data_IF_354491962895
#
_entry.id   IF_354491962895
#
_cell.length_a   1.000
_cell.length_b   1.000
_cell.length_c   1.000
_cell.angle_alpha   90.00
_cell.angle_beta   90.00
_cell.angle_gamma   90.00
#
_symmetry.space_group_name_H-M   'P 1'
#
loop_
_entity.id
_entity.type
_entity.pdbx_description
1 polymer ?
#
# COMPACT_ATOMS: atom_id res chain seq x y z
N UNK A 1 0.63 2.03 29.46
CA UNK A 1 1.04 1.47 28.43
C UNK A 1 0.26 0.81 27.37
N UNK A 2 -1.29 0.60 27.63
CA UNK A 2 -2.16 0.09 26.86
C UNK A 2 -2.52 1.53 26.24
N UNK A 3 -2.71 2.53 26.93
CA UNK A 3 -3.61 3.50 26.57
C UNK A 3 -2.66 4.37 25.17
N UNK A 4 -1.10 3.91 25.34
CA UNK A 4 -0.07 4.12 24.12
C UNK A 4 -0.31 3.87 23.15
N UNK A 5 -0.28 2.10 23.18
CA UNK A 5 -1.00 1.70 21.84
C UNK A 5 -1.94 1.80 21.69
N UNK A 6 -2.99 2.09 22.25
CA UNK A 6 -4.37 2.45 21.56
C UNK A 6 -4.23 3.89 21.00
N UNK A 7 -3.49 4.87 21.63
CA UNK A 7 -3.25 6.46 20.92
C UNK A 7 -2.35 5.78 19.34
N UNK A 8 -1.60 5.46 19.70
CA UNK A 8 -0.59 4.80 18.47
C UNK A 8 -1.64 4.05 17.21
N UNK A 9 -2.25 3.32 17.70
CA UNK A 9 -3.34 2.46 16.99
C UNK A 9 -4.25 3.64 15.81
N UNK A 10 -4.88 4.25 16.94
CA UNK A 10 -5.87 5.38 16.26
C UNK A 10 -5.17 6.77 15.59
N UNK A 11 -4.15 7.62 16.11
CA UNK A 11 -3.81 8.00 15.32
C UNK A 11 -3.32 7.84 14.41
N UNK A 12 -2.00 6.93 14.39
CA UNK A 12 -1.49 5.99 13.59
C UNK A 12 -2.04 5.75 12.33
N UNK A 13 -3.41 5.11 12.49
CA UNK A 13 -4.63 4.77 11.62
C UNK A 13 -4.84 6.09 10.91
N UNK A 14 -5.12 6.74 11.23
CA UNK A 14 -5.52 8.30 10.39
C UNK A 14 -4.24 8.90 10.09
N UNK A 15 -2.83 8.78 10.18
CA UNK A 15 -1.89 9.76 9.66
C UNK A 15 -1.86 8.42 8.54
N UNK A 16 -1.93 6.92 8.39
CA UNK A 16 -1.78 6.53 7.54
C UNK A 16 -3.16 6.68 6.27
N UNK A 17 -4.69 7.23 6.58
CA UNK A 17 -5.61 7.18 5.87
C UNK A 17 -5.20 8.57 4.99
N UNK A 18 -4.37 9.59 5.88
CA UNK A 18 -4.25 11.06 5.30
C UNK A 18 -2.87 10.68 3.55
N UNK A 19 -1.42 9.50 4.65
CA UNK A 19 -1.00 9.32 3.49
C UNK A 19 -1.66 8.69 2.44
N UNK A 20 -2.38 8.09 2.38
CA UNK A 20 -2.96 6.70 1.54
C UNK A 20 -3.75 7.95 0.62
N UNK A 21 -4.57 9.51 1.01
CA UNK A 21 -5.22 10.24 0.36
C UNK A 21 -4.15 10.82 -0.69
N UNK A 22 -3.14 11.24 0.07
CA UNK A 22 -1.85 11.87 -0.48
C UNK A 22 -1.49 11.06 -1.75
N UNK A 23 -1.13 10.11 -1.47
CA UNK A 23 -0.46 8.79 -2.50
C UNK A 23 -1.68 8.47 -3.44
N UNK A 24 -3.45 8.72 -3.42
CA UNK A 24 -4.06 8.79 -4.48
C UNK A 24 -3.96 10.01 -4.73
N UNK A 25 -3.84 11.27 -4.80
CA UNK A 25 -4.25 12.10 -5.36
C UNK A 25 -3.00 12.19 -6.38
N UNK A 26 -1.70 11.49 -5.62
CA UNK A 26 -0.26 11.43 -6.57
C UNK A 26 -0.22 10.34 -7.49
N UNK A 27 -1.51 9.93 -7.91
CA UNK A 27 -1.53 8.02 -8.12
C UNK A 27 -1.49 8.28 -9.82
N UNK A 28 -1.79 9.34 -10.49
CA UNK A 28 -1.92 8.96 -11.79
C UNK A 28 -0.73 8.95 -12.58
N UNK A 29 -0.58 7.59 -13.47
CA UNK A 29 0.17 7.43 -13.93
C UNK A 29 1.06 6.33 -13.38
N UNK A 30 1.20 6.03 -12.13
CA UNK A 30 1.55 4.42 -11.79
C UNK A 30 1.39 3.03 -12.15
N UNK A 31 2.85 2.31 -11.95
CA UNK A 31 2.38 0.94 -12.12
C UNK A 31 2.36 -0.11 -11.13
N UNK A 32 2.70 0.38 -10.28
CA UNK A 32 1.97 -0.03 -8.62
C UNK A 32 0.72 0.30 -7.82
N UNK A 33 -0.67 0.53 -8.71
CA UNK A 33 -1.60 1.10 -7.92
C UNK A 33 -2.67 -0.20 -7.15
N UNK A 34 -1.81 -1.79 -7.83
CA UNK A 34 -2.44 -2.87 -6.74
C UNK A 34 -1.84 -2.68 -5.17
N UNK A 35 -0.60 -2.45 -5.11
CA UNK A 35 -0.33 -1.84 -3.74
C UNK A 35 -0.96 -0.76 -2.65
N UNK A 36 -1.22 0.51 -3.32
CA UNK A 36 -2.09 1.47 -2.59
C UNK A 36 -3.40 0.34 -2.23
N UNK A 37 -4.22 -0.17 -3.34
CA UNK A 37 -5.72 -1.17 -2.83
C UNK A 37 -5.42 -1.94 -1.75
N UNK A 38 -3.76 -2.57 -1.99
CA UNK A 38 -4.01 -3.44 -0.75
C UNK A 38 -4.15 -2.74 0.31
N UNK A 39 -3.05 -1.92 0.51
CA UNK A 39 -2.68 -1.43 1.87
C UNK A 39 -3.95 -0.39 2.37
N UNK A 40 -4.41 0.13 1.39
CA UNK A 40 -5.62 0.53 1.91
C UNK A 40 -6.82 -0.16 2.64
N UNK A 41 -6.96 -1.16 1.94
CA UNK A 41 -7.53 -2.54 2.20
C UNK A 41 -7.33 -2.86 4.09
N UNK A 42 -6.10 -3.05 3.98
CA UNK A 42 -5.97 -3.02 5.24
C UNK A 42 -5.96 -1.61 6.31
N UNK A 43 -5.66 -0.90 5.74
CA UNK A 43 -6.42 0.48 6.64
C UNK A 43 -6.89 0.15 7.16
N UNK A 44 -8.36 -0.12 6.36
CA UNK A 44 -9.46 -0.29 6.73
C UNK A 44 -9.83 -1.73 7.64
N UNK A 45 -9.21 -2.23 7.54
CA UNK A 45 -9.80 -3.88 8.45
C UNK A 45 -8.62 -3.36 9.88
N UNK A 46 -7.43 -2.50 9.75
CA UNK A 46 -6.99 -1.96 11.34
C UNK A 46 -8.23 -0.84 11.61
N UNK A 47 -8.78 0.09 10.78
CA UNK A 47 -9.88 0.95 11.40
C UNK A 47 -10.85 0.81 12.42
N UNK A 48 -11.36 -0.74 11.38
CA UNK A 48 -12.14 -1.26 12.17
C UNK A 48 -12.32 -1.98 13.32
N UNK A 49 -11.29 -2.37 13.42
CA UNK A 49 -10.71 -3.27 14.94
C UNK A 49 -10.08 -1.98 15.86
N UNK A 50 -10.43 -0.51 15.69
CA UNK A 50 -10.47 0.29 16.31
C UNK A 50 -11.25 0.29 17.77
N UNK A 51 -10.72 1.04 18.91
CA UNK A 51 -11.85 0.83 20.22
C UNK A 51 -12.92 1.96 19.92
N UNK A 52 -12.58 3.33 18.93
CA UNK A 52 -13.80 4.11 18.99
C UNK A 52 -14.85 4.22 17.73
N UNK A 53 -14.13 3.01 17.02
CA UNK A 53 -14.87 2.64 15.76
C UNK A 53 -15.58 1.39 15.98
N UNK A 54 -15.27 0.18 16.72
CA UNK A 54 -15.71 -1.01 16.82
C UNK A 54 -17.26 -1.41 17.53
N UNK A 55 -17.42 -0.43 18.58
CA UNK A 55 -19.18 0.18 18.88
C UNK A 55 -20.00 0.96 17.92
N UNK A 56 -19.42 1.22 16.52
CA UNK A 56 -20.28 2.19 15.62
C UNK A 56 -21.22 1.13 14.58
N UNK A 57 -19.49 -0.11 14.36
CA UNK A 57 -20.24 -0.95 13.19
C UNK A 57 -21.80 -1.70 13.40
N UNK A 58 -21.39 -2.37 14.24
CA UNK A 58 -23.31 -2.88 14.84
C UNK A 58 -24.71 -1.92 14.53
N UNK A 59 -24.21 -0.47 14.63
CA UNK A 59 -25.27 0.39 14.41
C UNK A 59 -25.55 0.63 13.04
N UNK A 60 -24.16 0.31 12.16
CA UNK A 60 -24.32 0.73 10.66
C UNK A 60 -25.05 -0.52 10.00
N UNK A 61 -24.48 -1.88 10.41
CA UNK A 61 -24.94 -2.60 9.90
C UNK A 61 -25.90 -4.04 10.39
N UNK A 62 -26.44 -3.63 11.49
CA UNK A 62 -27.54 -4.03 12.01
C UNK A 62 -27.37 -5.35 13.18
N UNK A 63 -26.30 -5.72 13.70
CA UNK A 63 -25.47 -6.76 14.41
C UNK A 63 -25.60 -6.57 16.02
N UNK A 64 -25.69 -7.64 16.62
CA UNK A 64 -26.12 -7.53 17.81
C UNK A 64 -24.75 -7.86 18.81
N UNK A 65 -23.32 -7.79 17.99
CA UNK A 65 -21.83 -7.57 18.83
C UNK A 65 -20.79 -6.43 18.21
N UNK A 66 -20.17 -6.72 19.13
CA UNK A 66 -19.18 -5.26 19.07
C UNK A 66 -18.37 -5.72 17.69
N UNK A 67 -17.71 -6.95 17.29
CA UNK A 67 -17.28 -7.38 16.60
C UNK A 67 -18.43 -8.45 15.46
N UNK A 68 -18.07 -8.15 14.53
CA UNK A 68 -19.61 -9.04 13.39
C UNK A 68 -18.71 -9.59 12.49
N UNK A 69 -19.65 -10.54 11.94
CA UNK A 69 -19.67 -11.54 10.45
C UNK A 69 -18.89 -9.76 9.34
N UNK A 70 -19.15 -8.90 9.18
CA UNK A 70 -18.82 -8.16 8.33
C UNK A 70 -17.25 -7.79 8.75
N UNK A 71 -17.03 -7.86 9.75
CA UNK A 71 -15.43 -7.06 10.28
C UNK A 71 -14.46 -8.74 9.35
N UNK A 72 -15.29 -9.79 9.78
CA UNK A 72 -14.08 -11.02 9.20
C UNK A 72 -14.08 -11.28 7.99
N UNK A 73 -15.40 -10.68 7.33
CA UNK A 73 -15.90 -10.91 6.33
C UNK A 73 -14.56 -9.66 5.42
N UNK A 74 -14.38 -8.84 5.96
CA UNK A 74 -13.34 -7.77 5.35
C UNK A 74 -12.30 -8.19 5.39
N UNK A 75 -11.45 -8.76 6.59
CA UNK A 75 -10.57 -9.70 6.79
C UNK A 75 -10.15 -10.21 5.77
N UNK A 76 -11.09 -11.40 5.30
CA UNK A 76 -10.70 -12.47 4.11
C UNK A 76 -10.54 -11.41 3.02
N UNK A 77 -11.37 -10.71 2.26
CA UNK A 77 -11.29 -9.78 1.33
C UNK A 77 -9.92 -8.89 1.62
N UNK A 78 -9.39 -8.33 2.54
CA UNK A 78 -8.41 -7.62 2.48
C UNK A 78 -7.32 -8.63 3.02
N UNK A 79 -7.29 -9.65 2.88
CA UNK A 79 -5.84 -10.61 3.14
C UNK A 79 -6.21 -11.25 1.25
N UNK A 80 -7.45 -11.72 0.77
CA UNK A 80 -7.47 -11.27 -0.34
C UNK A 80 -6.76 -10.66 -1.48
N UNK A 81 -6.94 -9.35 -1.21
CA UNK A 81 -6.70 -8.31 -2.04
C UNK A 81 -4.98 -8.13 -2.06
N UNK A 82 -4.20 -8.46 -0.92
CA UNK A 82 -2.77 -8.74 -0.64
C UNK A 82 -2.29 -10.66 -1.41
N UNK A 83 -2.88 -11.31 -1.68
CA UNK A 83 -2.64 -12.18 -2.51
C UNK A 83 -3.00 -12.38 -4.47
N UNK A 84 -3.95 -10.94 -4.47
CA UNK A 84 -4.31 -10.59 -5.99
C UNK A 84 -3.15 -9.53 -6.11
N UNK A 85 -2.39 -8.86 -5.15
CA UNK A 85 -1.27 -7.94 -5.53
C UNK A 85 -0.57 -8.64 -6.15
N UNK A 86 0.12 -9.70 -5.42
CA UNK A 86 1.27 -10.59 -5.45
C UNK A 86 1.11 -11.72 -6.65
N UNK A 87 0.12 -12.04 -6.89
CA UNK A 87 -0.88 -12.64 -8.18
C UNK A 87 -0.51 -11.82 -9.38
N UNK A 88 -0.61 -10.41 -9.47
CA UNK A 88 -0.75 -9.90 -10.45
C UNK A 88 0.88 -9.41 -11.21
N UNK A 89 2.00 -10.22 -10.41
CA UNK A 89 3.14 -9.90 -10.74
C UNK A 89 3.46 -11.42 -11.72
N UNK A 90 2.26 -12.61 -11.59
CA UNK A 90 2.77 -13.93 -12.00
C UNK A 90 1.94 -14.01 -13.24
N UNK A 91 0.80 -13.24 -13.00
CA UNK A 91 -0.25 -13.49 -14.37
C UNK A 91 -1.55 -13.99 -14.52
N UNK A 92 -2.45 -13.84 -15.37
CA UNK A 92 -4.07 -14.17 -15.24
C UNK A 92 -4.22 -15.20 -14.48
N UNK A 93 -3.36 -16.21 -14.71
CA UNK A 93 -3.67 -17.68 -14.28
C UNK A 93 -3.94 -17.48 -12.36
N UNK A 94 -2.66 -16.93 -11.87
CA UNK A 94 -2.48 -16.53 -10.58
C UNK A 94 -3.59 -15.61 -9.96
N UNK A 95 -3.35 -15.00 -10.85
CA UNK A 95 -5.03 -14.07 -10.50
C UNK A 95 -6.30 -14.69 -10.01
N UNK A 96 -6.49 -14.91 -11.28
CA UNK A 96 -7.70 -16.02 -11.37
C UNK A 96 -7.89 -17.18 -10.06
N UNK A 97 -6.71 -17.69 -9.65
CA UNK A 97 -6.30 -18.52 -8.64
C UNK A 97 -6.52 -18.11 -7.24
N UNK A 98 -6.12 -17.00 -6.75
CA UNK A 98 -6.11 -15.72 -5.87
C UNK A 98 -7.63 -15.57 -5.23
N UNK A 99 -8.35 -15.37 -6.45
CA UNK A 99 -9.38 -14.75 -6.28
C UNK A 99 -10.47 -15.95 -6.35
N UNK A 100 -10.41 -16.81 -7.03
CA UNK A 100 -10.98 -17.78 -6.61
C UNK A 100 -11.03 -18.70 -4.96
N UNK A 101 -9.65 -18.67 -4.72
CA UNK A 101 -9.05 -18.65 -3.09
C UNK A 101 -9.86 -17.85 -2.36
N UNK A 102 -9.84 -16.83 -2.50
CA UNK A 102 -10.71 -15.63 -1.23
C UNK A 102 -11.94 -15.80 -1.89
N UNK A 103 -12.92 -16.06 -2.94
CA UNK A 103 -14.07 -16.46 -2.98
C UNK A 103 -14.24 -17.94 -2.13
N UNK A 104 -13.82 -18.92 -2.02
CA UNK A 104 -14.13 -19.80 -1.49
C UNK A 104 -14.08 -19.55 0.15
N UNK A 105 -12.84 -19.27 0.31
CA UNK A 105 -12.72 -18.81 1.82
C UNK A 105 -13.41 -18.03 2.56
N UNK A 106 -14.05 -17.37 1.76
CA UNK A 106 -15.44 -16.28 2.06
C UNK A 106 -16.70 -17.09 2.32
N UNK A 107 -16.92 -17.68 1.13
CA UNK A 107 -17.96 -18.90 1.34
C UNK A 107 -17.97 -19.78 2.59
N UNK A 108 -17.23 -20.19 2.66
CA UNK A 108 -16.89 -21.42 3.72
C UNK A 108 -16.96 -20.73 5.25
N UNK A 109 -16.31 -19.54 5.27
CA UNK A 109 -16.22 -18.52 6.43
C UNK A 109 -17.87 -18.68 6.63
N UNK A 110 -18.34 -17.46 6.22
CA UNK A 110 -19.76 -17.61 6.43
C UNK A 110 -20.86 -18.79 6.79
N UNK A 111 -20.20 -19.84 5.80
CA UNK A 111 -21.43 -20.77 6.20
C UNK A 111 -20.90 -21.73 7.36
N UNK A 112 -19.58 -21.43 8.25
CA UNK A 112 -19.28 -22.02 9.06
C UNK A 112 -19.90 -20.77 10.32
N UNK A 113 -19.82 -19.42 10.08
CA UNK A 113 -20.55 -19.25 10.66
C UNK A 113 -22.54 -18.99 11.36
N UNK A 114 -23.08 -19.29 9.84
CA UNK A 114 -24.22 -19.69 10.18
C UNK A 114 -24.95 -20.94 10.81
N UNK A 115 -23.63 -22.09 10.39
CA UNK A 115 -24.03 -23.92 11.22
C UNK A 115 -23.41 -24.16 12.33
N UNK A 116 -22.54 -23.01 12.87
CA UNK A 116 -21.89 -23.03 14.32
C UNK A 116 -22.74 -22.64 15.25
N UNK A 117 -23.14 -23.47 16.54
CA UNK A 117 -24.22 -22.64 17.66
C UNK A 117 -23.39 -23.37 18.78
N UNK A 118 -22.92 -22.91 19.30
CA UNK A 118 -22.97 -21.00 19.69
C UNK A 118 -22.06 -20.38 18.55
N UNK A 119 -22.81 -19.17 17.72
CA UNK A 119 -22.06 -18.53 16.98
C UNK A 119 -20.72 -18.20 16.99
N UNK A 120 -19.63 -18.70 16.00
CA UNK A 120 -18.21 -18.51 16.32
C UNK A 120 -17.54 -17.04 16.30
N UNK A 121 -18.34 -16.32 15.54
CA UNK A 121 -18.10 -14.56 15.37
C UNK A 121 -17.81 -14.00 16.29
N UNK A 122 -16.69 -13.44 16.26
CA UNK A 122 -16.24 -12.68 17.51
C UNK A 122 -14.75 -11.43 16.72
N UNK A 123 -14.30 -10.71 17.68
CA UNK A 123 -13.25 -10.40 17.53
C UNK A 123 -12.07 -11.55 18.23
N UNK A 124 -10.96 -11.66 17.06
CA UNK A 124 -10.08 -12.38 17.26
C UNK A 124 -8.82 -11.97 18.41
N UNK A 125 -9.21 -10.94 18.69
CA UNK A 125 -8.25 -9.86 19.45
C UNK A 125 -8.80 -10.46 21.07
N UNK A 126 -10.17 -10.44 21.28
CA UNK A 126 -10.99 -10.58 22.63
C UNK A 126 -11.45 -12.17 22.85
N UNK A 127 -12.18 -12.58 21.83
CA UNK A 127 -12.73 -13.86 21.93
C UNK A 127 -11.81 -15.20 22.45
N UNK A 128 -12.89 -15.49 23.11
CA UNK A 128 -12.25 -17.13 23.65
C UNK A 128 -12.24 -18.08 22.68
N UNK A 129 -10.85 -18.15 22.14
CA UNK A 129 -10.83 -18.62 20.21
C UNK A 129 -10.36 -20.41 20.82
N UNK A 130 -11.72 -21.22 20.46
CA UNK A 130 -11.44 -22.54 20.84
C UNK A 130 -10.77 -23.23 19.64
N UNK A 131 -9.76 -24.10 20.14
CA UNK A 131 -9.05 -25.41 19.28
C UNK A 131 -9.75 -25.42 18.49
N UNK A 132 -11.16 -26.18 18.56
CA UNK A 132 -11.51 -27.06 17.78
C UNK A 132 -12.39 -26.68 16.38
N UNK A 133 -13.11 -24.97 16.90
CA UNK A 133 -13.67 -23.58 15.78
C UNK A 133 -12.88 -24.25 14.79
N UNK A 134 -13.60 -24.66 13.47
CA UNK A 134 -13.23 -24.78 12.55
C UNK A 134 -12.91 -23.62 11.89
N UNK A 135 -13.77 -22.58 12.37
CA UNK A 135 -14.49 -21.25 11.57
C UNK A 135 -12.65 -20.35 12.35
N UNK A 136 -12.36 -20.41 13.22
CA UNK A 136 -10.75 -20.02 13.66
C UNK A 136 -9.71 -20.64 13.13
N UNK A 137 -9.50 -21.84 12.43
CA UNK A 137 -8.90 -22.12 11.61
C UNK A 137 -8.47 -21.79 10.39
N UNK A 138 -9.28 -21.47 10.08
CA UNK A 138 -10.04 -20.94 8.34
C UNK A 138 -8.96 -19.31 8.52
N UNK A 139 -9.71 -18.58 9.27
CA UNK A 139 -9.44 -17.21 9.47
C UNK A 139 -8.20 -16.92 9.47
N UNK A 140 -7.45 -17.27 10.44
CA UNK A 140 -5.93 -17.09 11.07
C UNK A 140 -5.25 -18.12 9.79
N UNK A 141 -5.57 -19.19 9.83
CA UNK A 141 -4.44 -19.74 8.28
C UNK A 141 -4.87 -18.63 6.99
N UNK A 142 -5.81 -18.33 6.31
CA UNK A 142 -5.96 -17.84 5.47
C UNK A 142 -4.90 -16.05 5.75
N UNK A 143 -5.12 -15.67 6.77
CA UNK A 143 -4.37 -14.03 7.06
C UNK A 143 -3.25 -14.93 7.36
N UNK A 144 -2.55 -15.81 7.76
CA UNK A 144 -1.06 -16.05 7.96
C UNK A 144 -0.65 -16.00 6.71
N UNK A 145 -1.21 -16.82 5.96
CA UNK A 145 -0.84 -17.74 4.68
C UNK A 145 -0.48 -15.98 3.22
N UNK A 146 -2.01 -15.18 3.92
CA UNK A 146 -1.28 -14.06 2.39
C UNK A 146 -0.31 -12.95 3.51
N UNK A 147 -0.06 -13.14 4.56
CA UNK A 147 1.08 -12.05 4.96
C UNK A 147 2.58 -12.88 5.26
N UNK A 148 2.22 -14.08 4.72
CA UNK A 148 3.90 -14.57 4.85
C UNK A 148 4.21 -14.47 3.40
N UNK A 149 3.12 -15.08 2.50
CA UNK A 149 3.22 -14.69 1.06
C UNK A 149 3.90 -13.20 0.36
N UNK A 150 2.69 -12.30 1.13
CA UNK A 150 3.55 -10.78 1.42
C UNK A 150 5.16 -10.27 2.07
N UNK A 151 5.41 -11.17 2.76
CA UNK A 151 7.05 -11.06 3.50
C UNK A 151 7.86 -11.67 2.66
N UNK A 152 7.76 -13.23 1.81
CA UNK A 152 8.28 -13.32 1.30
C UNK A 152 8.47 -12.80 -0.10
N UNK A 153 7.42 -12.20 -0.54
CA UNK A 153 7.60 -11.14 -2.05
C UNK A 153 8.67 -9.86 -1.45
N UNK A 154 8.03 -9.21 -0.62
CA UNK A 154 8.82 -7.88 0.42
C UNK A 154 10.57 -8.30 0.48
N UNK A 155 10.38 -9.48 0.79
CA UNK A 155 12.54 -9.63 1.15
C UNK A 155 12.76 -10.02 -0.40
N UNK A 156 12.05 -10.80 -0.92
CA UNK A 156 12.49 -10.94 -2.33
C UNK A 156 13.08 -9.36 -3.59
N UNK A 157 11.98 -8.47 -3.32
CA UNK A 157 11.85 -7.32 -3.89
C UNK A 157 13.07 -6.62 -3.28
N UNK A 158 13.25 -6.40 -1.99
CA UNK A 158 13.74 -5.40 -1.31
C UNK A 158 14.97 -6.00 -1.61
N UNK A 159 15.50 -7.33 -2.24
CA UNK A 159 17.05 -7.28 -3.00
C UNK A 159 17.26 -7.38 -4.04
N UNK A 160 16.77 -7.27 -4.96
CA UNK A 160 16.48 -6.34 -5.65
C UNK A 160 16.72 -4.83 -6.11
N UNK A 161 16.29 -4.52 -5.30
CA UNK A 161 16.26 -3.26 -5.37
C UNK A 161 17.38 -2.88 -4.66
N UNK A 162 18.53 -3.34 -5.04
CA UNK A 162 19.71 -2.82 -4.52
C UNK A 162 20.21 -1.46 -4.55
N UNK A 163 20.24 -0.62 -5.84
CA UNK A 163 20.62 0.33 -6.54
C UNK A 163 19.68 1.61 -5.93
N UNK A 164 18.28 1.48 -5.45
CA UNK A 164 17.67 2.29 -5.42
C UNK A 164 17.36 2.26 -4.04
N UNK A 165 17.89 2.89 -3.22
CA UNK A 165 17.53 2.96 -1.61
C UNK A 165 16.53 3.56 -1.26
N UNK A 166 15.69 4.30 -1.92
CA UNK A 166 14.27 4.93 -1.67
C UNK A 166 13.17 3.68 -2.04
N UNK A 167 12.83 3.14 -3.12
CA UNK A 167 12.55 2.38 -3.09
C UNK A 167 12.53 1.00 -2.02
N UNK A 168 14.27 0.86 -1.98
CA UNK A 168 14.59 -0.30 -0.87
C UNK A 168 13.60 -0.36 0.45
N UNK A 169 13.70 1.37 0.72
CA UNK A 169 13.83 1.24 2.41
C UNK A 169 11.94 1.27 2.22
N UNK A 170 11.51 1.62 1.13
CA UNK A 170 9.73 1.83 1.32
C UNK A 170 9.52 0.13 1.41
N UNK A 171 10.01 -0.57 0.40
CA UNK A 171 9.95 -2.31 0.81
C UNK A 171 10.47 -2.86 2.53
N UNK A 172 11.23 -2.69 2.79
CA UNK A 172 11.86 -2.82 4.03
C UNK A 172 10.74 -2.21 5.25
N UNK A 173 10.18 -1.47 5.26
CA UNK A 173 8.74 -0.59 5.64
C UNK A 173 8.16 -2.08 5.68
N UNK A 174 7.39 -1.78 4.17
CA UNK A 174 6.12 -2.88 3.90
C UNK A 174 6.66 -4.45 4.57
N UNK A 175 8.14 -5.30 4.55
CA UNK A 175 8.53 -5.91 5.75
C UNK A 175 8.42 -6.29 6.41
N UNK A 176 8.53 -4.70 7.59
CA UNK A 176 8.14 -4.82 8.73
C UNK A 176 7.23 -4.82 9.62
N UNK A 177 6.17 -4.69 8.35
CA UNK A 177 4.43 -4.40 8.67
C UNK A 177 3.94 -5.29 8.57
N UNK A 178 4.75 -6.68 7.39
CA UNK A 178 4.45 -7.67 7.10
C UNK A 178 4.99 -8.97 8.02
N UNK A 179 6.06 -9.10 8.52
CA UNK A 179 6.70 -8.99 9.88
C UNK A 179 5.39 -9.09 11.35
N UNK A 180 5.44 -8.11 11.62
CA UNK A 180 4.59 -7.46 12.34
C UNK A 180 3.22 -8.23 12.47
N UNK A 181 2.22 -8.08 11.31
CA UNK A 181 1.38 -8.93 10.97
C UNK A 181 1.41 -10.80 11.26
N UNK A 182 2.50 -11.14 10.65
CA UNK A 182 3.36 -12.67 10.86
C UNK A 182 2.82 -13.18 12.30
N UNK A 183 3.82 -12.15 13.19
CA UNK A 183 3.84 -12.30 14.28
C UNK A 183 2.11 -12.41 15.01
N UNK A 184 1.77 -11.65 14.98
CA UNK A 184 0.35 -11.28 15.30
C UNK A 184 -0.36 -12.81 15.15
N UNK A 185 -0.69 -12.95 13.68
CA UNK A 185 -0.94 -14.58 13.54
C UNK A 185 -0.80 -15.56 13.77
N UNK A 186 0.75 -15.81 14.12
CA UNK A 186 1.88 -16.70 14.62
C UNK A 186 1.24 -16.80 16.77
N UNK A 187 0.76 -15.67 16.66
CA UNK A 187 0.25 -15.56 18.24
C UNK A 187 -1.12 -16.65 18.57
N UNK A 188 -1.72 -15.74 17.26
CA UNK A 188 -3.38 -16.39 17.66
C UNK A 188 -3.59 -17.85 17.44
N UNK A 189 -2.61 -18.64 16.17
CA UNK A 189 -2.15 -19.52 16.29
C UNK A 189 -1.97 -20.71 17.78
N UNK A 190 -1.09 -20.05 17.93
CA UNK A 190 -0.40 -20.38 19.83
C UNK A 190 -1.78 -20.91 20.28
N UNK A 191 -2.11 -19.35 20.49
CA UNK A 191 -3.69 -19.30 21.61
C UNK A 191 -3.81 -20.42 21.34
N UNK A 192 -4.60 -20.72 19.83
CA UNK A 192 -5.62 -21.85 19.30
C UNK A 192 -5.07 -23.10 19.88
N UNK A 193 -4.15 -23.53 19.56
CA UNK A 193 -3.51 -24.62 19.64
C UNK A 193 -3.26 -25.17 21.47
N UNK A 194 -2.92 -23.96 22.32
CA UNK A 194 -2.42 -24.10 23.84
C UNK A 194 -4.02 -24.11 24.23
N UNK A 195 -5.25 -23.02 24.11
CA UNK A 195 -6.08 -22.89 24.96
C UNK A 195 -5.82 -22.10 26.00
N UNK A 196 -4.66 -21.59 26.43
CA UNK A 196 -3.81 -20.79 27.57
C UNK A 196 -4.11 -19.36 27.41
N UNK A 197 -4.58 -18.91 28.29
CA UNK A 197 -4.56 -17.21 27.54
C UNK A 197 -4.00 -16.70 28.28
N UNK A 198 -3.13 -17.22 29.22
CA UNK A 198 -2.02 -16.76 30.63
C UNK A 198 -0.29 -16.57 29.53
N UNK A 199 -0.23 -15.99 28.23
CA UNK A 199 0.43 -15.92 28.09
C UNK A 199 -0.32 -14.18 27.34
N UNK A 200 1.19 -13.22 27.46
CA UNK A 200 0.99 -12.18 27.10
C UNK A 200 -0.10 -11.79 25.79
N UNK A 201 -0.41 -12.66 25.38
CA UNK A 201 -1.01 -12.28 23.80
C UNK A 201 -2.00 -11.66 23.74
N UNK A 202 -2.56 -11.10 24.28
CA UNK A 202 -3.47 -9.67 24.00
C UNK A 202 -2.71 -8.54 23.88
N UNK A 203 -1.66 -8.16 24.60
CA UNK A 203 -0.86 -7.52 24.74
C UNK A 203 -0.05 -6.99 23.64
N UNK A 204 0.89 -8.45 23.55
CA UNK A 204 1.20 -8.21 22.51
C UNK A 204 0.73 -8.37 20.99
N UNK A 205 -0.37 -9.38 20.88
CA UNK A 205 -1.16 -8.49 19.74
C UNK A 205 -1.82 -7.57 19.63
N UNK A 206 -1.87 -6.46 20.11
CA UNK A 206 -2.05 -5.27 20.00
C UNK A 206 -0.81 -4.47 19.69
N UNK A 207 0.12 -4.83 20.56
CA UNK A 207 1.26 -4.45 19.86
C UNK A 207 2.08 -4.62 18.64
N UNK A 208 1.88 -5.81 17.98
CA UNK A 208 1.49 -6.52 16.78
C UNK A 208 1.02 -5.73 15.47
N UNK A 209 -0.23 -5.37 16.07
CA UNK A 209 -1.23 -4.60 15.14
C UNK A 209 -0.62 -2.54 15.33
N UNK A 210 0.01 -2.09 16.33
CA UNK A 210 0.68 -1.26 16.26
C UNK A 210 1.70 -1.36 15.85
N UNK A 211 2.55 -2.03 15.72
CA UNK A 211 4.01 -2.27 14.74
C UNK A 211 3.81 -2.32 13.24
N UNK A 212 2.42 -2.81 13.39
CA UNK A 212 1.97 -2.79 11.74
C UNK A 212 1.45 -1.44 11.33
N UNK A 213 0.53 -0.87 12.39
CA UNK A 213 0.32 0.82 11.73
C UNK A 213 1.48 1.23 11.44
N UNK A 214 2.50 1.71 12.33
CA UNK A 214 4.02 2.04 12.41
C UNK A 214 4.46 2.14 11.06
N UNK A 215 4.47 0.71 10.76
CA UNK A 215 5.68 -0.02 9.69
C UNK A 215 4.55 0.74 8.32
N UNK A 216 3.26 0.64 8.12
CA UNK A 216 2.88 1.24 6.88
C UNK A 216 2.82 2.37 6.69
N UNK A 217 2.79 3.10 7.49
CA UNK A 217 3.10 4.61 7.78
C UNK A 217 4.05 5.16 7.44
N UNK A 218 5.69 4.38 7.80
CA UNK A 218 6.57 4.70 7.28
C UNK A 218 6.63 4.15 5.92
N UNK A 219 5.86 3.34 5.35
CA UNK A 219 6.32 2.38 4.13
C UNK A 219 5.07 3.61 2.89
N UNK A 220 4.22 4.10 3.74
CA UNK A 220 3.20 5.17 2.96
C UNK A 220 4.03 6.86 2.62
N UNK A 221 4.54 6.93 3.71
CA UNK A 221 5.18 8.55 4.39
C UNK A 221 6.44 8.55 3.74
N UNK A 222 7.39 7.05 3.18
CA UNK A 222 8.49 7.66 2.85
C UNK A 222 8.35 7.22 1.14
N UNK A 223 6.86 6.48 0.41
CA UNK A 223 6.71 7.19 -0.74
C UNK A 223 6.23 8.30 -1.05
N UNK A 224 5.47 9.30 -0.35
CA UNK A 224 5.27 10.45 -0.21
C UNK A 224 6.52 11.17 -0.58
N UNK A 225 7.47 11.11 0.42
CA UNK A 225 8.55 12.02 0.73
C UNK A 225 9.48 11.75 -0.76
N UNK A 226 9.59 10.75 -1.00
CA UNK A 226 10.62 10.31 -2.36
C UNK A 226 10.09 10.72 -3.43
N UNK A 227 8.52 10.98 -3.82
CA UNK A 227 7.62 12.24 -4.81
C UNK A 227 8.37 13.09 -4.47
N UNK A 228 8.35 13.71 -3.22
CA UNK A 228 8.06 15.19 -3.58
C UNK A 228 9.29 15.90 -3.71
N UNK A 229 10.62 15.03 -3.35
CA UNK A 229 11.99 14.61 -3.44
C UNK A 229 12.02 14.58 -5.41
N UNK A 230 11.43 13.85 -6.34
CA UNK A 230 11.33 13.71 -7.24
C UNK A 230 11.03 14.55 -8.28
N UNK A 231 9.92 15.60 -7.79
CA UNK A 231 8.91 16.19 -8.13
C UNK A 231 9.74 17.85 -7.89
N UNK A 232 10.58 17.77 -6.87
CA UNK A 232 11.36 18.75 -6.65
C UNK A 232 12.51 18.91 -7.87
N UNK A 233 13.00 18.02 -8.23
CA UNK A 233 14.18 18.05 -8.69
C UNK A 233 13.68 18.20 -9.76
N UNK A 234 12.89 17.67 -10.91
CA UNK A 234 11.97 18.22 -11.69
C UNK A 234 11.73 19.28 -12.05
N UNK A 235 11.40 19.49 -11.08
CA UNK A 235 10.82 21.11 -11.08
C UNK A 235 12.11 22.27 -11.30
N UNK A 236 13.32 21.85 -10.71
CA UNK A 236 14.45 22.87 -10.79
C UNK A 236 14.88 22.61 -11.71
N UNK A 237 15.02 21.53 -12.65
CA UNK A 237 15.54 20.82 -13.85
C UNK A 237 14.96 21.52 -15.21
N UNK A 238 13.89 21.61 -14.83
CA UNK A 238 13.52 22.29 -16.24
C UNK A 238 13.25 23.52 -16.20
N UNK A 239 13.38 24.04 -14.87
CA UNK A 239 13.54 25.60 -14.83
C UNK A 239 14.65 25.73 -15.24
N UNK A 240 15.91 24.85 -15.24
CA UNK A 240 17.23 25.39 -15.62
C UNK A 240 17.09 25.01 -16.93
N UNK A 241 16.62 23.94 -17.54
CA UNK A 241 16.58 23.88 -18.98
C UNK A 241 15.68 25.34 -19.80
N UNK A 242 14.37 25.69 -18.95
CA UNK A 242 14.08 26.83 -19.68
C UNK A 242 13.94 28.32 -19.43
N UNK A 243 15.46 28.07 -18.86
CA UNK A 243 16.10 29.36 -18.64
C UNK A 243 17.40 29.41 -19.94
N UNK A 244 17.97 28.57 -19.93
CA UNK A 244 19.05 28.36 -20.95
C UNK A 244 18.46 28.57 -22.40
N UNK A 245 17.12 28.54 -22.86
CA UNK A 245 16.24 28.58 -24.06
C UNK A 245 16.45 29.62 -24.51
N UNK A 246 17.20 30.77 -24.28
CA UNK A 246 17.38 31.99 -25.17
C UNK A 246 18.22 32.43 -25.44
N UNK A 247 19.34 31.66 -25.06
CA UNK A 247 20.81 31.92 -25.34
C UNK A 247 20.78 30.59 -26.47
N UNK A 248 19.70 29.67 -26.52
CA UNK A 248 20.10 28.68 -27.60
C UNK A 248 19.46 29.30 -29.18
N UNK A 249 19.04 30.70 -29.34
CA UNK A 249 18.12 31.01 -30.21
C UNK A 249 16.42 30.96 -30.38
N UNK A 250 16.07 30.24 -29.66
CA UNK A 250 14.63 30.42 -29.38
C UNK A 250 13.98 31.67 -29.12
N UNK A 251 12.75 31.81 -29.97
CA UNK A 251 11.92 32.91 -29.78
C UNK A 251 11.13 32.67 -28.64
N UNK A 252 10.52 34.04 -28.39
CA UNK A 252 9.91 34.41 -27.17
C UNK A 252 8.86 33.58 -27.55
N UNK A 253 8.06 33.14 -28.56
CA UNK A 253 6.49 32.97 -28.98
C UNK A 253 6.82 31.37 -28.79
N UNK A 254 7.85 30.52 -29.41
CA UNK A 254 8.58 28.97 -29.24
C UNK A 254 8.60 28.89 -28.20
N UNK A 255 9.20 29.23 -26.99
CA UNK A 255 9.82 29.05 -25.88
C UNK A 255 7.96 29.33 -25.14
N UNK A 256 7.44 30.13 -25.46
CA UNK A 256 5.77 30.56 -24.60
C UNK A 256 5.06 29.03 -25.04
N UNK A 257 5.14 28.56 -26.13
CA UNK A 257 4.81 27.43 -27.07
C UNK A 257 5.13 26.02 -26.05
N UNK A 258 6.24 25.54 -26.04
CA UNK A 258 7.56 24.53 -25.07
C UNK A 258 6.47 24.49 -23.83
N UNK A 259 6.65 25.93 -23.49
CA UNK A 259 6.45 26.37 -22.09
C UNK A 259 5.34 25.48 -21.54
N UNK A 260 4.13 26.03 -22.21
CA UNK A 260 2.69 25.30 -22.12
C UNK A 260 2.16 24.19 -22.46
N UNK A 261 2.84 23.36 -23.49
CA UNK A 261 3.30 21.76 -23.92
C UNK A 261 3.72 21.26 -22.79
N UNK A 262 4.77 22.02 -22.54
CA UNK A 262 5.19 21.05 -21.54
C UNK A 262 4.70 21.11 -19.80
N UNK A 263 3.45 21.99 -19.57
CA UNK A 263 3.25 22.02 -18.27
C UNK A 263 1.92 21.61 -18.38
N UNK A 264 1.48 21.35 -19.18
CA UNK A 264 0.38 20.61 -19.70
C UNK A 264 -0.22 19.32 -18.99
N UNK A 265 0.99 18.37 -19.16
CA UNK A 265 1.41 16.94 -18.15
C UNK A 265 1.74 16.99 -16.73
N UNK A 266 2.27 18.39 -16.10
CA UNK A 266 3.54 18.48 -14.98
C UNK A 266 2.93 18.13 -14.04
N UNK A 267 1.62 18.11 -13.85
CA UNK A 267 0.91 17.78 -12.70
C UNK A 267 0.98 16.34 -12.07
N UNK A 268 0.83 15.43 -13.43
CA UNK A 268 1.02 14.00 -13.47
C UNK A 268 2.38 13.71 -13.62
N UNK A 269 3.13 13.89 -14.11
CA UNK A 269 4.53 13.44 -14.92
C UNK A 269 5.41 14.51 -14.91
N UNK A 270 5.92 15.00 -14.42
CA UNK A 270 7.12 16.53 -14.24
C UNK A 270 8.20 15.92 -14.92
N UNK A 271 8.97 14.91 -14.85
CA UNK A 271 10.18 14.32 -15.94
C UNK A 271 9.62 13.94 -17.23
N UNK A 272 8.46 14.17 -17.23
CA UNK A 272 7.89 13.78 -18.87
C UNK A 272 8.08 15.53 -19.39
N UNK A 273 7.99 16.69 -18.74
CA UNK A 273 8.00 17.85 -19.57
C UNK A 273 9.44 18.11 -19.11
N UNK A 274 10.39 17.33 -18.28
CA UNK A 274 11.99 17.68 -18.73
C UNK A 274 12.41 17.50 -19.77
N UNK A 275 11.89 16.06 -19.93
CA UNK A 275 12.36 15.29 -21.43
C UNK A 275 12.02 15.60 -22.69
N UNK A 276 10.53 16.41 -22.52
CA UNK A 276 10.27 17.24 -23.66
C UNK A 276 11.20 18.57 -24.42
N UNK A 277 11.36 19.05 -23.03
CA UNK A 277 12.79 20.35 -23.30
C UNK A 277 13.56 19.27 -23.86
N UNK A 278 14.46 18.79 -23.57
CA UNK A 278 15.61 18.03 -23.73
C UNK A 278 15.66 17.90 -24.91
N UNK A 279 14.53 16.86 -25.80
CA UNK A 279 14.91 16.72 -26.82
C UNK A 279 14.33 17.84 -27.67
N UNK A 280 13.49 18.60 -27.46
CA UNK A 280 13.14 20.31 -28.27
C UNK A 280 14.76 20.67 -28.06
N UNK A 281 15.21 21.00 -27.39
CA UNK A 281 16.54 21.53 -27.28
C UNK A 281 17.54 20.87 -28.22
N UNK A 282 17.94 19.66 -28.25
CA UNK A 282 18.44 18.38 -29.02
C UNK A 282 18.30 18.65 -30.52
N UNK A 283 16.69 18.69 -30.61
CA UNK A 283 16.40 18.73 -31.85
C UNK A 283 16.69 20.05 -32.84
N UNK A 284 16.30 21.13 -31.88
CA UNK A 284 17.24 22.77 -32.32
C UNK A 284 18.69 22.50 -32.21
N UNK A 285 19.44 22.18 -31.90
CA UNK A 285 20.74 21.97 -32.24
C UNK A 285 21.17 21.34 -33.08
N UNK A 286 20.16 20.22 -33.43
CA UNK A 286 20.59 19.60 -34.72
C UNK A 286 20.78 20.30 -36.23
N UNK A 287 19.43 20.92 -35.78
CA UNK A 287 18.64 22.16 -37.03
C UNK A 287 19.83 22.79 -37.19
N UNK A 288 20.31 23.80 -36.47
CA UNK A 288 21.55 25.15 -36.38
C UNK A 288 22.39 24.41 -37.05
N UNK A 289 23.18 23.19 -36.56
CA UNK A 289 24.53 22.31 -37.06
C UNK A 289 24.13 22.20 -38.53
N UNK A 290 22.57 21.63 -39.08
CA UNK A 290 22.73 21.03 -40.02
C UNK A 290 22.37 22.82 -40.99
N UNK A 291 22.06 23.92 -40.46
CA UNK A 291 22.40 24.92 -41.62
C UNK A 291 23.41 25.70 -41.54
N UNK A 292 24.47 25.65 -40.72
CA UNK A 292 25.83 26.19 -40.74
C UNK A 292 26.31 25.34 -41.46
N UNK A 293 26.16 23.69 -41.35
CA UNK A 293 26.97 22.80 -42.80
C UNK A 293 26.54 23.64 -44.31
N UNK A 294 25.45 23.91 -44.46
CA UNK A 294 25.02 24.65 -45.89
C UNK A 294 25.55 25.78 -45.90
N UNK A 295 25.86 26.60 -45.50
CA UNK A 295 26.14 27.59 -45.17
C UNK A 295 28.32 27.85 -44.90
N UNK A 296 28.75 27.06 -44.99
CA UNK A 296 29.92 27.07 -44.85
C UNK A 296 30.70 26.09 -46.17
N UNK A 297 29.83 25.28 -46.80
CA UNK A 297 30.14 24.35 -48.02
C UNK A 297 30.01 25.05 -49.09
N UNK A 298 30.24 26.41 -49.44
CA UNK A 298 30.60 26.89 -50.85
C UNK A 298 32.37 27.76 -50.34
#
# INVERSE_FOLDING_TARGET
MQDLINAVNVYGTAVLWVGLCVQFVLRRGQPHREVLFATAGLAVAITMILPPVVPLIPRIFGTTGPCNEFQNIWGVLSSGLILLVIAAGRGRAAITAAAGATVIVLLVEIWLAEVTTPSPVGCVTVAQVPATSPFWWLMISWHQVSHVAALAVCLRDAKALRDDSWARNGVWWYTAGFVSSTIFWTISIGVLVTERRWVPGAELRTAAVAGSVVSFNLAVWSSVAQRAIMYGRDAAEFWSLYRELPGQGWSAEERRSLWRDSLRGWPWAPHRAVYRVRIAQADRQLDLRAEGKREGGL
#
